data_IF_066705306349
#
_entry.id   IF_066705306349
#
_cell.length_a   1.000
_cell.length_b   1.000
_cell.length_c   1.000
_cell.angle_alpha   90.00
_cell.angle_beta   90.00
_cell.angle_gamma   90.00
#
_symmetry.space_group_name_H-M   'P 1'
#
loop_
_entity.id
_entity.type
_entity.pdbx_description
1 polymer ?
#
# COMPACT_ATOMS: atom_id res chain seq x y z
N UNK A 1 -0.63 -49.68 -16.33
CA UNK A 1 0.72 -48.11 -16.19
C UNK A 1 0.23 -47.41 -16.47
N UNK A 2 -0.44 -46.06 -15.59
CA UNK A 2 -1.24 -45.16 -16.33
C UNK A 2 -0.07 -43.97 -15.53
N UNK A 3 0.39 -43.29 -16.51
CA UNK A 3 1.37 -42.25 -16.46
C UNK A 3 -0.06 -40.60 -16.79
N UNK A 4 0.27 -40.50 -15.07
CA UNK A 4 -0.47 -39.07 -14.34
C UNK A 4 0.71 -37.47 -15.28
N UNK A 5 -0.09 -37.34 -16.44
CA UNK A 5 0.12 -36.31 -17.10
C UNK A 5 -0.07 -35.09 -15.92
N UNK A 6 0.70 -34.59 -15.16
CA UNK A 6 0.86 -33.10 -14.42
C UNK A 6 1.46 -32.22 -15.44
N UNK A 7 0.28 -30.96 -15.66
CA UNK A 7 0.60 -29.55 -16.56
C UNK A 7 1.85 -28.92 -15.38
N UNK A 8 2.87 -28.94 -15.31
CA UNK A 8 3.84 -28.00 -15.07
C UNK A 8 3.70 -26.76 -16.17
N UNK A 9 2.76 -25.88 -16.47
CA UNK A 9 3.31 -24.93 -17.03
C UNK A 9 2.20 -23.76 -16.54
N UNK A 10 3.25 -22.29 -16.40
CA UNK A 10 2.80 -21.35 -15.28
C UNK A 10 1.71 -20.99 -16.31
N UNK A 11 0.61 -20.53 -15.70
CA UNK A 11 -0.63 -19.85 -16.00
C UNK A 11 -0.61 -18.66 -15.98
N UNK A 12 -0.96 -17.98 -17.08
CA UNK A 12 -1.07 -16.09 -16.37
C UNK A 12 -2.48 -15.70 -16.26
N UNK A 13 -2.92 -15.68 -15.13
CA UNK A 13 -4.10 -15.06 -14.61
C UNK A 13 -4.24 -13.63 -15.09
N UNK A 14 -4.97 -13.14 -15.85
CA UNK A 14 -5.69 -11.42 -15.68
C UNK A 14 -7.04 -11.06 -14.86
N UNK A 15 -6.35 -10.14 -14.05
CA UNK A 15 -7.57 -9.34 -13.50
C UNK A 15 -7.67 -8.08 -13.98
N UNK A 16 -9.04 -7.77 -14.15
CA UNK A 16 -9.26 -7.15 -14.68
C UNK A 16 -10.54 -5.93 -13.72
N UNK A 17 -9.84 -4.75 -14.10
CA UNK A 17 -11.01 -3.73 -12.63
C UNK A 17 -12.11 -3.19 -13.87
N UNK A 18 -13.41 -4.05 -13.82
CA UNK A 18 -14.83 -3.04 -14.48
C UNK A 18 -15.11 -1.71 -14.10
N UNK A 19 -15.07 -1.90 -12.76
CA UNK A 19 -15.66 -0.52 -11.91
C UNK A 19 -14.46 -0.42 -10.84
N UNK A 20 -14.10 0.63 -11.38
CA UNK A 20 -13.03 1.19 -9.92
C UNK A 20 -13.86 1.55 -8.64
N UNK A 21 -13.51 0.93 -7.53
CA UNK A 21 -13.98 1.31 -6.46
C UNK A 21 -13.78 2.46 -6.04
N UNK A 22 -14.50 3.40 -4.83
CA UNK A 22 -13.98 4.59 -4.44
C UNK A 22 -13.30 4.95 -3.50
N UNK A 23 -12.24 3.28 -3.30
CA UNK A 23 -11.49 3.18 -2.43
C UNK A 23 -10.83 1.87 -2.66
N UNK A 24 -9.69 1.45 -2.32
CA UNK A 24 -9.34 0.27 -2.18
C UNK A 24 -7.81 0.37 -1.18
N UNK A 25 -7.54 -0.90 -1.05
CA UNK A 25 -6.33 -1.16 0.20
C UNK A 25 -5.45 -2.31 -0.73
N UNK A 26 -4.32 -2.24 -0.73
CA UNK A 26 -2.78 -3.05 -0.71
C UNK A 26 -2.98 -3.91 0.68
N UNK A 27 -2.48 -4.64 0.77
CA UNK A 27 -1.37 -5.17 2.00
C UNK A 27 -0.89 -5.80 1.22
N UNK A 28 1.08 -5.44 2.29
CA UNK A 28 1.99 -6.16 1.42
C UNK A 28 1.98 -6.81 2.59
N UNK A 29 2.27 -8.31 2.29
CA UNK A 29 2.94 -9.29 3.27
C UNK A 29 4.46 -9.41 2.90
N UNK A 30 5.26 -9.40 4.00
CA UNK A 30 6.42 -9.12 4.43
C UNK A 30 7.06 -11.04 4.10
N UNK A 31 7.57 -11.42 3.16
CA UNK A 31 7.65 -12.31 3.02
C UNK A 31 9.13 -13.11 4.03
N UNK A 32 8.70 -13.92 4.72
CA UNK A 32 9.86 -14.47 5.56
C UNK A 32 11.25 -15.08 5.48
N UNK A 33 11.75 -14.73 4.13
CA UNK A 33 12.76 -15.23 3.18
C UNK A 33 13.66 -14.08 2.75
N UNK A 34 14.99 -13.92 2.79
CA UNK A 34 15.66 -13.17 2.60
C UNK A 34 15.66 -12.78 0.79
N UNK A 35 16.02 -11.45 0.48
CA UNK A 35 15.37 -10.53 -0.64
C UNK A 35 14.11 -10.02 -0.57
N UNK A 36 13.41 -9.48 0.52
CA UNK A 36 12.00 -8.38 0.01
C UNK A 36 12.79 -7.62 -0.65
N UNK A 37 11.26 -7.55 -1.83
CA UNK A 37 12.05 -5.96 -2.91
C UNK A 37 11.35 -5.05 -1.98
N UNK A 38 12.03 -4.27 -2.35
CA UNK A 38 12.24 -2.73 -2.27
C UNK A 38 10.43 -2.07 -2.68
N UNK A 39 9.51 -1.57 -1.72
CA UNK A 39 8.22 -1.51 -2.71
C UNK A 39 8.85 0.18 -2.45
N UNK A 40 8.06 0.43 -3.79
CA UNK A 40 8.61 1.94 -4.27
C UNK A 40 7.35 2.53 -4.31
N UNK A 41 6.54 3.15 -3.09
CA UNK A 41 5.42 3.82 -2.98
C UNK A 41 5.34 5.38 -4.23
N UNK A 42 4.05 5.23 -4.93
CA UNK A 42 3.80 6.75 -5.33
C UNK A 42 2.62 7.53 -4.59
N UNK A 43 2.16 8.53 -4.65
CA UNK A 43 0.84 9.59 -3.82
C UNK A 43 -0.57 9.33 -5.27
N UNK A 44 0.13 8.84 -6.53
CA UNK A 44 -0.69 8.48 -7.79
C UNK A 44 -0.58 7.20 -7.98
N UNK A 45 -1.53 6.02 -8.28
CA UNK A 45 -1.82 5.25 -8.96
C UNK A 45 -3.19 5.02 -9.60
N UNK A 46 -2.58 4.88 -11.44
CA UNK A 46 -3.23 4.51 -12.55
C UNK A 46 -3.89 3.19 -12.48
N UNK A 47 -5.01 3.12 -12.50
CA UNK A 47 -5.51 1.49 -12.69
C UNK A 47 -6.29 1.21 -14.03
N UNK A 48 -5.72 0.43 -14.70
CA UNK A 48 -6.54 0.21 -16.04
C UNK A 48 -8.04 -0.22 -15.91
N UNK A 49 -9.09 0.53 -16.52
CA UNK A 49 -10.31 -0.20 -16.40
C UNK A 49 -10.63 -0.40 -17.81
N UNK A 50 -12.08 -1.08 -18.02
CA UNK A 50 -12.41 -0.93 -19.69
C UNK A 50 -13.47 0.56 -20.23
N UNK A 51 -13.36 1.32 -18.82
CA UNK A 51 -14.27 2.49 -19.42
C UNK A 51 -12.83 3.60 -19.84
N UNK A 52 -11.60 2.87 -19.43
CA UNK A 52 -10.45 4.08 -19.41
C UNK A 52 -9.20 4.07 -17.64
N UNK A 53 -8.23 4.76 -17.87
CA UNK A 53 -7.48 4.36 -16.46
C UNK A 53 -8.25 5.51 -15.13
N UNK A 54 -8.42 4.69 -14.09
CA UNK A 54 -8.93 4.76 -13.20
C UNK A 54 -7.92 5.34 -12.30
N UNK A 55 -7.84 6.83 -11.74
CA UNK A 55 -7.01 7.69 -11.10
C UNK A 55 -7.07 7.38 -9.43
N UNK A 56 -6.26 7.13 -9.18
CA UNK A 56 -6.09 7.31 -7.56
C UNK A 56 -5.43 7.98 -6.89
N UNK A 57 -5.38 8.67 -5.28
CA UNK A 57 -4.46 9.11 -4.92
C UNK A 57 -4.26 8.42 -3.35
N UNK A 58 -3.10 8.38 -2.97
CA UNK A 58 -2.74 7.63 -1.69
C UNK A 58 -3.37 8.40 -0.36
N UNK A 59 -4.56 7.89 0.24
CA UNK A 59 -5.03 8.15 1.42
C UNK A 59 -4.72 8.31 2.49
N UNK A 60 -3.46 6.90 2.54
CA UNK A 60 -2.92 6.76 3.81
C UNK A 60 -1.89 5.50 3.81
N UNK A 61 -1.07 5.41 4.55
CA UNK A 61 -0.20 4.06 5.24
C UNK A 61 -0.68 3.52 6.58
N UNK A 62 -0.71 2.52 6.22
CA UNK A 62 -0.83 1.75 7.64
C UNK A 62 0.21 1.13 7.66
N UNK A 63 0.76 0.89 8.76
CA UNK A 63 2.08 0.08 9.37
C UNK A 63 1.65 -0.87 9.92
N UNK A 64 1.51 -1.92 10.40
CA UNK A 64 1.08 -2.91 11.33
C UNK A 64 2.64 -4.00 11.70
N UNK A 65 2.74 -3.53 12.65
CA UNK A 65 3.83 -4.27 13.61
C UNK A 65 2.98 -5.63 14.61
N UNK A 66 3.90 -6.60 15.14
CA UNK A 66 3.44 -7.54 15.60
C UNK A 66 1.83 -7.27 16.51
N UNK A 67 2.33 -6.43 17.59
CA UNK A 67 0.82 -5.80 18.59
C UNK A 67 0.78 -4.26 18.74
N UNK A 68 1.18 -3.40 17.54
CA UNK A 68 1.18 -2.41 16.97
C UNK A 68 0.79 -1.36 16.13
N UNK A 69 0.49 -0.94 15.99
CA UNK A 69 -0.27 -0.33 14.41
C UNK A 69 0.40 1.23 14.55
N UNK A 70 1.08 1.84 13.64
CA UNK A 70 1.37 3.13 13.10
C UNK A 70 0.54 3.05 11.79
N UNK A 71 0.06 4.38 11.58
CA UNK A 71 -0.35 5.08 10.40
C UNK A 71 -0.30 6.04 10.40
N UNK A 72 -0.08 7.02 8.52
CA UNK A 72 -0.18 8.50 8.08
C UNK A 72 -1.59 8.25 7.16
N UNK A 73 -2.43 9.33 7.29
CA UNK A 73 -3.44 9.75 7.06
C UNK A 73 -2.91 11.19 6.00
N UNK A 74 -3.04 10.92 4.78
CA UNK A 74 -3.31 12.06 3.67
C UNK A 74 -4.66 12.63 3.07
N UNK A 75 -4.82 13.95 3.56
CA UNK A 75 -6.16 14.69 3.67
C UNK A 75 -5.95 14.95 2.09
N UNK A 76 -6.82 15.96 2.06
CA UNK A 76 -7.35 16.50 0.57
C UNK A 76 -6.69 17.59 0.72
N UNK A 77 -6.18 18.80 1.50
CA UNK A 77 -5.01 19.81 2.15
C UNK A 77 -3.41 19.10 1.75
N UNK A 78 -3.37 17.72 1.00
CA UNK A 78 -2.14 17.36 1.31
C UNK A 78 -0.87 17.42 2.57
N UNK A 79 -2.04 17.69 3.64
CA UNK A 79 -1.35 17.20 4.49
C UNK A 79 -1.51 15.57 5.11
N UNK A 80 0.11 15.05 5.52
CA UNK A 80 0.13 14.08 6.51
C UNK A 80 0.04 13.94 7.79
N UNK A 81 -0.97 13.45 8.41
CA UNK A 81 -1.42 13.28 9.90
C UNK A 81 -1.02 11.71 10.53
N UNK A 82 -0.18 11.37 11.27
CA UNK A 82 0.17 10.56 12.17
C UNK A 82 -0.54 10.17 13.19
N UNK A 83 -1.66 8.45 13.19
CA UNK A 83 -2.02 8.22 13.95
C UNK A 83 -1.31 6.90 15.04
N UNK A 84 -1.36 6.36 15.71
CA UNK A 84 -0.83 5.60 16.69
C UNK A 84 -1.53 4.61 17.32
N UNK A 85 -2.90 4.77 17.43
CA UNK A 85 -4.09 4.23 18.30
C UNK A 85 -3.78 3.86 19.59
N UNK A 86 -2.50 4.43 20.40
CA UNK A 86 -2.12 4.42 22.00
C UNK A 86 -1.85 5.97 22.36
N UNK A 87 -0.98 6.45 21.78
CA UNK A 87 -0.77 8.27 22.50
C UNK A 87 -1.55 8.98 21.65
N UNK A 88 -1.97 8.76 20.44
CA UNK A 88 -2.99 9.63 19.62
C UNK A 88 -4.36 9.82 19.99
N UNK A 89 -4.36 8.74 20.86
CA UNK A 89 -6.11 8.78 21.86
C UNK A 89 -7.31 9.06 20.56
N UNK A 90 -7.94 9.80 20.61
CA UNK A 90 -8.78 9.88 19.02
C UNK A 90 -8.65 11.12 18.09
N UNK A 91 -7.14 11.86 18.43
CA UNK A 91 -6.54 13.29 17.39
C UNK A 91 -5.50 12.29 16.63
N UNK A 92 -5.35 12.80 15.57
CA UNK A 92 -4.34 12.57 14.60
C UNK A 92 -3.16 13.82 14.58
N UNK A 93 -2.11 13.73 14.96
CA UNK A 93 -0.55 14.72 14.51
C UNK A 93 -0.33 15.13 13.62
N UNK A 94 -0.02 16.56 13.27
CA UNK A 94 0.58 16.91 11.70
C UNK A 94 2.11 16.47 11.86
N UNK A 95 2.28 15.37 10.61
CA UNK A 95 3.88 15.12 10.92
C UNK A 95 4.28 15.74 9.89
N UNK A 96 4.21 15.35 8.42
CA UNK A 96 4.10 16.45 7.44
C UNK A 96 3.29 17.29 6.73
N UNK A 97 3.89 17.97 6.14
CA UNK A 97 3.13 19.45 5.25
C UNK A 97 2.90 18.84 3.63
N UNK A 98 3.29 17.96 3.33
CA UNK A 98 2.98 17.65 2.56
C UNK A 98 3.42 15.87 2.24
N UNK A 99 2.68 14.94 1.13
CA UNK A 99 2.79 13.85 0.98
C UNK A 99 4.10 13.15 0.48
N UNK A 100 4.54 14.15 -0.60
CA UNK A 100 6.31 13.82 -0.98
C UNK A 100 7.42 13.17 0.44
N UNK A 101 7.12 14.29 1.03
CA UNK A 101 7.91 14.04 2.49
C UNK A 101 7.71 12.53 2.88
N UNK A 102 6.48 12.07 2.87
CA UNK A 102 6.12 10.56 3.31
C UNK A 102 6.32 9.64 2.62
N UNK A 103 6.67 9.82 1.48
CA UNK A 103 6.98 8.91 0.11
C UNK A 103 8.71 8.55 0.57
N UNK A 104 9.32 10.18 -0.12
CA UNK A 104 10.68 10.14 0.22
C UNK A 104 11.21 9.65 1.60
N UNK A 105 10.67 9.37 2.55
CA UNK A 105 10.75 8.78 4.17
C UNK A 105 10.62 7.41 3.90
N UNK A 106 9.47 6.59 3.38
CA UNK A 106 9.28 5.34 2.91
C UNK A 106 10.20 4.60 2.10
N UNK A 107 10.62 5.51 1.14
CA UNK A 107 11.42 4.95 0.11
C UNK A 107 13.25 4.66 0.49
N UNK A 108 13.37 5.13 1.44
CA UNK A 108 15.05 5.29 2.37
C UNK A 108 14.95 4.57 3.08
N UNK A 109 14.16 3.43 3.69
CA UNK A 109 13.95 2.50 4.53
C UNK A 109 14.45 2.71 5.69
N UNK A 110 14.41 4.02 6.02
CA UNK A 110 14.06 4.33 7.36
C UNK A 110 12.77 3.90 8.00
N UNK A 111 12.75 2.70 8.76
CA UNK A 111 11.71 2.35 9.46
C UNK A 111 11.43 2.95 10.76
N UNK A 112 10.51 3.45 11.19
CA UNK A 112 10.14 4.33 11.65
C UNK A 112 10.21 3.70 13.53
N UNK A 113 10.60 4.44 14.57
CA UNK A 113 10.85 4.12 15.88
C UNK A 113 9.43 3.53 16.15
#
# INVERSE_FOLDING_TARGET
MHAHYRCHRDTTRTLIIHQPPPLFALEIQPNSLPGQPLIDIETVCMIPTDSGPARYRLAGVVYAGDFHFTCRVVTGADKVWRHDGRATGRSCELEFPNPLLLISYMNVGELLP
#
